data_IF_714768547245
#
_entry.id   IF_714768547245
#
_cell.length_a   1.000
_cell.length_b   1.000
_cell.length_c   1.000
_cell.angle_alpha   90.00
_cell.angle_beta   90.00
_cell.angle_gamma   90.00
#
_symmetry.space_group_name_H-M   'P 1'
#
loop_
_entity.id
_entity.type
_entity.pdbx_description
1 polymer ?
#
# COMPACT_ATOMS: atom_id res chain seq x y z
N UNK A 1 19.41 -72.69 13.55
CA UNK A 1 18.75 -71.89 13.84
C UNK A 1 18.77 -70.96 13.25
N UNK A 2 17.97 -69.25 13.26
CA UNK A 2 17.38 -68.92 11.95
C UNK A 2 18.13 -67.65 11.59
N UNK A 3 18.61 -67.32 10.44
CA UNK A 3 19.42 -66.19 10.08
C UNK A 3 18.28 -65.54 9.35
N UNK A 4 17.23 -64.35 9.79
CA UNK A 4 16.23 -63.46 9.33
C UNK A 4 16.86 -62.68 8.16
N UNK A 5 16.23 -62.90 6.92
CA UNK A 5 16.24 -62.25 5.61
C UNK A 5 15.67 -60.77 6.38
N UNK A 6 16.73 -59.72 6.31
CA UNK A 6 16.07 -58.45 6.22
C UNK A 6 16.18 -58.11 4.81
N UNK A 7 14.99 -57.98 4.68
CA UNK A 7 14.61 -57.01 3.00
C UNK A 7 14.44 -55.71 3.41
N UNK A 8 15.55 -54.70 2.56
CA UNK A 8 15.51 -53.73 2.81
C UNK A 8 15.54 -53.28 1.25
N UNK A 9 14.31 -52.67 1.01
CA UNK A 9 13.69 -51.87 -0.10
C UNK A 9 14.86 -50.79 -0.40
N UNK A 10 15.38 -50.68 -1.90
CA UNK A 10 15.87 -49.30 -1.84
C UNK A 10 15.03 -48.31 -2.07
N UNK A 11 15.39 -47.03 -0.89
CA UNK A 11 14.56 -45.56 -1.08
C UNK A 11 14.14 -45.61 -2.72
N UNK A 12 13.43 -45.20 -2.78
CA UNK A 12 12.08 -44.60 -3.81
C UNK A 12 13.08 -43.25 -4.12
N UNK A 13 13.73 -42.98 -4.65
CA UNK A 13 13.78 -41.67 -4.73
C UNK A 13 12.02 -40.35 -4.82
N UNK A 14 11.33 -40.05 -4.65
CA UNK A 14 10.41 -39.34 -4.86
C UNK A 14 10.69 -38.60 -6.25
N UNK A 15 10.64 -38.73 -7.71
CA UNK A 15 10.68 -38.25 -8.41
C UNK A 15 10.15 -36.58 -8.25
N UNK A 16 11.21 -35.89 -8.29
CA UNK A 16 10.91 -34.42 -8.14
C UNK A 16 9.58 -34.00 -9.16
N UNK A 17 8.69 -33.64 -8.18
CA UNK A 17 7.47 -32.96 -9.17
C UNK A 17 7.98 -32.18 -10.28
N UNK A 18 6.99 -32.13 -11.51
CA UNK A 18 7.76 -30.55 -12.72
C UNK A 18 7.32 -29.46 -11.48
N UNK A 19 8.58 -28.29 -11.78
CA UNK A 19 8.28 -27.14 -10.97
C UNK A 19 8.34 -26.50 -11.96
N UNK A 20 7.84 -24.87 -11.79
CA UNK A 20 7.82 -23.28 -12.56
C UNK A 20 8.25 -22.26 -11.91
N UNK A 21 9.15 -21.72 -12.72
CA UNK A 21 9.67 -20.12 -12.05
C UNK A 21 8.71 -19.14 -11.80
N UNK A 22 8.24 -18.53 -10.74
CA UNK A 22 7.48 -17.25 -10.46
C UNK A 22 7.84 -16.42 -10.11
N UNK A 23 7.74 -15.05 -10.44
CA UNK A 23 8.11 -14.05 -10.04
C UNK A 23 6.87 -13.34 -9.23
N UNK A 24 7.00 -12.96 -8.06
CA UNK A 24 6.62 -11.76 -6.94
C UNK A 24 6.56 -10.44 -6.93
N UNK A 25 5.92 -9.28 -7.63
CA UNK A 25 6.45 -8.03 -7.06
C UNK A 25 5.21 -7.10 -6.23
N UNK A 26 6.01 -6.98 -5.02
CA UNK A 26 5.14 -5.90 -4.42
C UNK A 26 5.62 -4.72 -4.94
N UNK A 27 5.08 -3.56 -4.70
CA UNK A 27 5.79 -2.09 -4.72
C UNK A 27 6.40 -1.34 -4.75
N UNK A 28 7.87 -2.72 -3.70
CA UNK A 28 9.63 -1.66 -3.40
C UNK A 28 10.27 -3.35 -3.54
N UNK A 29 9.66 -4.53 -3.58
CA UNK A 29 10.54 -6.17 -4.30
C UNK A 29 9.86 -6.84 -5.11
N UNK A 30 10.93 -7.06 -5.21
CA UNK A 30 10.74 -8.94 -6.26
C UNK A 30 10.81 -9.87 -5.48
N UNK A 31 10.37 -11.19 -5.33
CA UNK A 31 10.43 -12.21 -5.06
C UNK A 31 10.60 -13.54 -6.10
N UNK A 32 11.53 -14.17 -6.35
CA UNK A 32 11.35 -15.24 -7.16
C UNK A 32 11.47 -16.47 -6.13
N UNK A 33 10.12 -17.64 -6.95
CA UNK A 33 9.73 -18.89 -6.18
C UNK A 33 9.61 -19.86 -7.63
N UNK A 34 10.48 -21.29 -6.85
CA UNK A 34 10.14 -22.32 -7.67
C UNK A 34 9.16 -23.39 -7.23
N UNK A 35 7.46 -23.22 -7.89
CA UNK A 35 6.65 -24.01 -7.33
C UNK A 35 6.60 -24.75 -8.09
N UNK A 36 6.07 -25.93 -7.43
CA UNK A 36 5.56 -27.31 -7.59
C UNK A 36 4.26 -27.31 -8.83
N UNK A 37 4.33 -27.88 -9.76
CA UNK A 37 3.21 -27.64 -10.60
C UNK A 37 1.50 -27.84 -10.27
N UNK A 38 1.40 -28.60 -9.07
CA UNK A 38 0.24 -28.81 -8.52
C UNK A 38 -0.17 -27.60 -7.81
N UNK A 39 0.92 -26.87 -6.82
CA UNK A 39 0.33 -25.53 -6.61
C UNK A 39 -0.78 -25.29 -6.56
N UNK A 40 -1.20 -24.67 -5.60
CA UNK A 40 -2.76 -24.09 -5.55
C UNK A 40 -2.34 -22.29 -5.16
N UNK A 41 -3.28 -21.60 -4.84
CA UNK A 41 -3.12 -19.89 -5.16
C UNK A 41 -2.66 -20.11 -3.81
N UNK A 42 -3.43 -20.85 -3.00
CA UNK A 42 -3.05 -20.76 -1.46
C UNK A 42 -1.46 -21.12 -1.13
N UNK A 43 -1.20 -21.66 -1.73
CA UNK A 43 0.20 -22.28 -1.39
C UNK A 43 1.07 -21.48 -1.77
N UNK A 44 1.32 -20.70 -2.94
CA UNK A 44 1.73 -19.33 -3.47
C UNK A 44 1.35 -18.00 -2.30
N UNK A 45 0.42 -17.99 -2.29
CA UNK A 45 0.12 -16.33 -1.45
C UNK A 45 0.56 -16.61 0.09
N UNK A 46 0.61 -18.30 0.36
CA UNK A 46 0.87 -18.01 1.95
C UNK A 46 2.67 -18.56 1.66
N UNK A 47 3.37 -18.88 0.70
CA UNK A 47 4.76 -18.66 0.96
C UNK A 47 5.38 -17.71 0.79
N UNK A 48 4.76 -16.45 -0.52
CA UNK A 48 4.62 -14.87 -0.33
C UNK A 48 4.90 -14.49 1.07
N UNK A 49 3.40 -14.89 1.98
CA UNK A 49 3.28 -13.78 2.73
C UNK A 49 4.00 -14.13 4.36
N UNK A 50 4.53 -15.50 4.33
CA UNK A 50 5.58 -16.14 5.23
C UNK A 50 6.49 -15.49 4.20
N UNK A 51 7.58 -15.55 3.53
CA UNK A 51 8.69 -14.54 3.32
C UNK A 51 8.61 -13.02 3.75
N UNK A 52 7.82 -12.26 3.31
CA UNK A 52 8.01 -10.72 4.09
C UNK A 52 7.15 -10.75 5.12
N UNK A 53 6.59 -11.95 6.07
CA UNK A 53 6.31 -11.68 7.95
C UNK A 53 4.51 -11.13 7.71
N UNK A 54 4.30 -11.18 6.38
CA UNK A 54 3.00 -10.90 6.13
C UNK A 54 2.01 -11.82 7.15
N UNK A 55 0.95 -11.27 7.73
CA UNK A 55 0.22 -11.90 9.03
C UNK A 55 -1.35 -11.59 8.29
N UNK A 56 -1.66 -10.52 8.54
CA UNK A 56 -2.55 -9.49 8.03
C UNK A 56 -2.91 -9.85 6.58
N UNK A 57 -2.87 -11.51 6.41
CA UNK A 57 -3.39 -11.67 4.85
C UNK A 57 -4.52 -11.41 4.58
N UNK A 58 -5.65 -11.15 5.25
CA UNK A 58 -7.08 -10.60 4.90
C UNK A 58 -7.45 -9.54 3.66
N UNK A 59 -6.36 -9.04 4.05
CA UNK A 59 -5.99 -7.32 2.75
C UNK A 59 -5.97 -7.59 1.84
N UNK A 60 -4.94 -8.86 1.45
CA UNK A 60 -4.23 -8.65 0.26
C UNK A 60 -4.65 -10.11 -0.73
N UNK A 61 -4.38 -9.87 -2.21
CA UNK A 61 -4.24 -11.17 -3.00
C UNK A 61 -3.07 -10.65 -4.23
N UNK A 62 -3.12 -12.03 -4.97
CA UNK A 62 -2.00 -11.92 -6.06
C UNK A 62 -2.82 -11.40 -7.21
N UNK A 63 -2.48 -10.41 -7.78
CA UNK A 63 -2.74 -10.01 -9.24
C UNK A 63 -2.16 -10.21 -10.49
N UNK A 64 -2.47 -10.83 -11.90
CA UNK A 64 -2.02 -11.51 -12.58
C UNK A 64 -2.57 -10.64 -13.78
N UNK A 65 -1.70 -11.00 -15.22
CA UNK A 65 -2.63 -10.81 -16.16
C UNK A 65 -2.79 -11.74 -17.34
N UNK A 66 -3.77 -11.90 -17.08
CA UNK A 66 -3.90 -13.76 -17.70
C UNK A 66 -3.79 -13.83 -19.46
N UNK A 67 -4.07 -14.84 -19.94
CA UNK A 67 -3.66 -15.24 -21.66
C UNK A 67 -4.31 -14.19 -22.57
N UNK A 68 -5.60 -13.65 -22.15
CA UNK A 68 -5.91 -12.70 -23.00
C UNK A 68 -5.80 -11.24 -22.54
N UNK A 69 -4.84 -10.68 -21.65
CA UNK A 69 -4.72 -9.42 -21.56
C UNK A 69 -5.62 -9.10 -20.25
N UNK A 70 -6.35 -9.83 -19.41
CA UNK A 70 -6.86 -9.11 -18.38
C UNK A 70 -6.04 -9.25 -17.14
N UNK A 71 -6.85 -8.10 -16.59
CA UNK A 71 -6.37 -8.29 -14.79
C UNK A 71 -7.27 -8.69 -13.78
N UNK A 72 -6.71 -9.90 -13.61
CA UNK A 72 -7.53 -10.80 -12.81
C UNK A 72 -6.92 -11.02 -11.11
N UNK A 73 -7.41 -11.41 -10.40
CA UNK A 73 -6.79 -12.02 -8.78
C UNK A 73 -6.67 -13.49 -9.44
N UNK A 74 -5.64 -13.71 -8.59
CA UNK A 74 -5.65 -15.03 -8.11
C UNK A 74 -6.31 -15.93 -7.28
N UNK A 75 -7.01 -16.94 -7.56
CA UNK A 75 -8.24 -17.37 -6.93
C UNK A 75 -7.32 -18.91 -5.87
N UNK A 76 -7.66 -18.85 -4.63
CA UNK A 76 -6.66 -19.09 -3.53
C UNK A 76 -6.76 -21.03 -3.67
N UNK A 77 -8.23 -21.41 -4.20
CA UNK A 77 -8.74 -22.42 -3.97
C UNK A 77 -8.29 -23.39 -5.06
N UNK A 78 -7.71 -22.87 -6.40
CA UNK A 78 -7.45 -23.23 -7.50
C UNK A 78 -5.80 -23.48 -7.48
N UNK A 79 -5.66 -23.93 -8.43
CA UNK A 79 -4.20 -24.91 -9.36
C UNK A 79 -3.77 -23.49 -9.93
N UNK A 80 -2.58 -22.65 -10.09
CA UNK A 80 -1.98 -21.79 -10.40
C UNK A 80 -2.24 -21.73 -11.67
N UNK A 81 -1.54 -23.01 -12.32
CA UNK A 81 -1.73 -23.32 -13.78
C UNK A 81 -2.71 -23.67 -14.27
N UNK A 82 -3.70 -23.60 -13.93
CA UNK A 82 -5.17 -23.77 -14.29
C UNK A 82 -5.87 -22.24 -14.40
N UNK A 83 -5.43 -21.43 -14.36
CA UNK A 83 -6.03 -20.03 -13.85
C UNK A 83 -5.77 -19.25 -15.30
N UNK A 84 -5.16 -19.95 -16.41
CA UNK A 84 -5.35 -18.95 -17.68
C UNK A 84 -4.09 -18.47 -17.84
N UNK A 85 -2.85 -18.01 -16.92
CA UNK A 85 -1.85 -17.27 -16.31
C UNK A 85 -0.57 -17.57 -18.08
N UNK A 86 -0.70 -16.31 -18.50
CA UNK A 86 0.12 -15.99 -19.66
C UNK A 86 1.35 -17.16 -19.71
N UNK A 87 1.82 -17.31 -20.81
CA UNK A 87 3.21 -18.41 -21.33
C UNK A 87 3.93 -17.63 -21.45
N UNK A 88 4.53 -16.40 -20.36
CA UNK A 88 5.51 -15.51 -20.39
C UNK A 88 6.68 -16.84 -19.90
N UNK A 89 7.99 -16.48 -20.33
CA UNK A 89 9.35 -17.57 -19.63
C UNK A 89 9.40 -17.18 -18.12
N UNK A 90 8.69 -16.35 -17.61
CA UNK A 90 8.54 -16.14 -16.16
C UNK A 90 6.76 -15.46 -16.17
N UNK A 91 6.30 -16.25 -14.78
CA UNK A 91 4.55 -16.07 -14.57
C UNK A 91 5.04 -15.02 -13.49
N UNK A 92 4.53 -13.44 -13.39
CA UNK A 92 4.69 -12.94 -13.10
C UNK A 92 3.12 -12.25 -12.09
N UNK A 93 3.36 -12.15 -10.58
CA UNK A 93 2.19 -11.78 -9.79
C UNK A 93 2.28 -10.81 -9.27
N UNK A 94 1.19 -9.84 -8.71
CA UNK A 94 1.92 -8.61 -7.94
C UNK A 94 0.78 -8.66 -6.49
N UNK A 95 1.68 -8.37 -5.67
CA UNK A 95 1.08 -8.45 -4.34
C UNK A 95 0.54 -7.15 -4.10
N UNK A 96 -1.12 -7.52 -3.63
CA UNK A 96 -1.63 -5.93 -3.62
C UNK A 96 -2.74 -6.13 -2.87
N UNK A 97 -3.38 -4.96 -1.90
CA UNK A 97 -4.60 -4.78 -1.16
C UNK A 97 -5.67 -5.07 -1.72
N UNK A 98 -6.32 -5.79 -1.86
CA UNK A 98 -7.56 -6.00 -2.60
C UNK A 98 -8.75 -5.67 -1.50
N UNK A 99 -8.93 -5.86 -0.29
CA UNK A 99 -9.58 -4.75 0.94
C UNK A 99 -9.32 -3.66 1.72
N UNK A 100 -9.80 -2.75 1.92
CA UNK A 100 -9.01 -1.82 2.83
C UNK A 100 -10.26 -1.79 3.90
N UNK A 101 -9.08 -1.43 5.36
CA UNK A 101 -9.61 -1.17 6.57
C UNK A 101 -10.77 0.20 6.47
N UNK A 102 -11.43 -0.19 7.40
CA UNK A 102 -12.49 1.04 8.18
C UNK A 102 -12.24 1.91 8.38
N UNK A 103 -10.58 1.41 9.38
CA UNK A 103 -9.89 3.02 10.02
C UNK A 103 -8.62 1.99 9.93
N UNK A 104 -7.72 2.60 9.23
CA UNK A 104 -6.57 2.55 9.24
C UNK A 104 -5.27 2.12 10.19
N UNK A 105 -5.77 3.25 11.66
CA UNK A 105 -4.62 3.08 12.91
C UNK A 105 -5.43 2.28 13.96
N UNK A 106 -6.73 1.58 13.34
CA UNK A 106 -7.04 0.50 14.42
C UNK A 106 -7.07 -0.76 13.70
N UNK A 107 -6.97 -1.43 12.45
CA UNK A 107 -6.94 -2.44 11.97
C UNK A 107 -5.44 -2.45 11.27
N UNK A 108 -4.75 -1.53 11.12
CA UNK A 108 -3.42 -2.24 10.41
C UNK A 108 -2.10 -2.20 11.74
N UNK A 109 -1.99 -3.60 11.78
CA UNK A 109 -1.37 -3.64 12.98
C UNK A 109 0.56 -3.77 13.21
N UNK A 110 0.62 -4.81 11.65
CA UNK A 110 1.99 -4.62 11.32
C UNK A 110 2.59 -3.94 10.69
N UNK A 111 4.03 -2.96 10.68
CA UNK A 111 4.21 -2.44 9.97
C UNK A 111 4.85 -2.62 8.65
N UNK A 112 4.65 -3.94 8.37
CA UNK A 112 5.17 -4.50 6.71
C UNK A 112 3.22 -4.45 6.11
N UNK A 113 2.15 -4.29 7.01
CA UNK A 113 1.31 -4.44 6.48
C UNK A 113 0.60 -3.39 6.05
N UNK A 114 1.13 -1.96 6.96
CA UNK A 114 0.91 -0.69 6.96
C UNK A 114 2.15 0.13 5.68
N UNK A 115 3.21 -0.84 5.55
CA UNK A 115 3.84 0.11 4.65
C UNK A 115 3.53 -0.17 2.82
N UNK A 116 2.83 -1.59 2.64
CA UNK A 116 2.60 -2.81 1.99
C UNK A 116 1.07 -1.11 1.49
N UNK A 117 0.11 -1.28 1.82
CA UNK A 117 -0.73 0.02 1.94
C UNK A 117 -0.46 1.38 1.76
N UNK A 118 0.64 1.89 1.98
CA UNK A 118 0.97 3.24 1.99
C UNK A 118 1.77 3.39 1.22
N UNK A 119 2.66 2.46 0.30
CA UNK A 119 2.85 2.05 -1.25
C UNK A 119 1.91 2.97 -2.16
N UNK A 120 1.09 1.70 -1.83
CA UNK A 120 -0.32 1.57 -2.75
C UNK A 120 -0.98 2.46 -2.89
N UNK A 121 -1.67 3.31 -1.74
CA UNK A 121 -2.38 4.47 -2.07
C UNK A 121 -1.93 5.71 -2.02
N UNK A 122 -0.56 5.32 -2.22
CA UNK A 122 0.64 6.79 -2.66
C UNK A 122 0.72 6.65 -4.42
N UNK A 123 0.81 5.76 -4.38
CA UNK A 123 1.13 5.20 -6.24
C UNK A 123 -0.45 5.87 -6.55
N UNK A 124 -1.75 4.96 -5.98
CA UNK A 124 -2.85 5.75 -6.71
C UNK A 124 -3.52 7.45 -6.54
N UNK A 125 -2.54 7.86 -5.32
CA UNK A 125 -3.04 9.38 -5.33
C UNK A 125 -2.05 9.83 -6.59
N UNK A 126 -0.66 9.60 -6.94
CA UNK A 126 0.23 9.77 -7.73
C UNK A 126 -0.03 9.41 -9.25
N UNK A 127 -1.03 8.34 -9.57
CA UNK A 127 -1.32 8.24 -10.65
C UNK A 127 -2.83 8.74 -11.45
N UNK A 128 -3.91 9.46 -10.47
CA UNK A 128 -5.14 10.02 -10.21
C UNK A 128 -6.17 9.36 -10.20
N UNK A 129 -5.81 8.07 -9.61
CA UNK A 129 -6.93 7.31 -9.76
C UNK A 129 -7.38 7.20 -8.32
N UNK A 130 -6.93 7.94 -7.57
CA UNK A 130 -7.44 8.72 -6.01
C UNK A 130 -7.43 10.16 -6.22
N UNK A 131 -8.81 11.07 -6.62
CA UNK A 131 -8.55 12.05 -6.42
C UNK A 131 -7.83 13.13 -5.07
N UNK A 132 -6.96 14.03 -5.39
CA UNK A 132 -6.64 14.48 -3.52
C UNK A 132 -6.50 15.97 -3.96
N UNK A 133 -6.93 16.70 -3.28
CA UNK A 133 -6.68 17.69 -3.52
C UNK A 133 -5.40 18.54 -2.79
N UNK A 134 -5.00 19.51 -3.83
CA UNK A 134 -3.35 20.30 -3.89
C UNK A 134 -2.99 20.58 -2.43
N UNK A 135 -3.55 20.69 -1.68
CA UNK A 135 -3.68 21.38 -0.12
C UNK A 135 -3.33 19.88 0.71
N UNK A 136 -3.85 18.94 0.13
CA UNK A 136 -3.46 17.87 1.28
C UNK A 136 -2.39 17.13 0.22
N UNK A 137 -2.54 17.10 -0.83
CA UNK A 137 -1.71 16.78 -1.80
C UNK A 137 -0.22 17.12 -1.54
N UNK A 138 0.29 18.16 -0.78
CA UNK A 138 1.83 18.74 -0.32
C UNK A 138 2.08 18.21 1.24
N UNK A 139 0.89 18.03 1.82
CA UNK A 139 1.07 17.51 3.07
C UNK A 139 1.29 16.47 3.07
N UNK A 140 0.61 15.21 2.25
CA UNK A 140 1.23 13.59 2.25
C UNK A 140 2.51 13.75 1.29
N UNK A 141 2.69 14.06 0.43
CA UNK A 141 4.35 14.62 -0.03
C UNK A 141 5.17 14.93 1.04
N UNK A 142 4.75 15.71 2.24
CA UNK A 142 5.67 16.09 3.55
C UNK A 142 5.67 14.70 4.28
N UNK A 143 4.82 13.67 4.45
CA UNK A 143 4.95 12.72 5.37
C UNK A 143 5.64 11.58 4.22
N UNK A 144 5.48 11.28 3.34
CA UNK A 144 6.25 10.60 1.86
C UNK A 144 7.37 10.83 1.83
N UNK A 145 8.23 11.86 2.10
CA UNK A 145 9.35 12.89 2.57
C UNK A 145 10.48 12.05 3.78
N UNK A 146 9.35 12.02 4.30
CA UNK A 146 10.08 12.02 6.12
C UNK A 146 9.79 10.27 6.45
N UNK A 147 8.89 9.20 5.41
CA UNK A 147 9.17 8.11 5.47
C UNK A 147 10.55 7.56 4.68
N UNK A 148 11.08 8.38 3.79
CA UNK A 148 11.40 7.82 2.70
C UNK A 148 13.49 8.71 3.31
N UNK A 149 13.40 9.48 3.90
CA UNK A 149 14.71 10.15 3.87
C UNK A 149 14.93 10.50 5.26
N UNK A 150 14.02 10.45 6.39
CA UNK A 150 13.83 10.31 7.86
C UNK A 150 13.84 11.98 8.16
N UNK A 151 14.85 12.74 9.33
CA UNK A 151 14.20 14.04 9.88
C UNK A 151 14.92 15.21 9.20
N UNK A 152 14.69 15.58 8.72
CA UNK A 152 14.94 17.31 7.79
C UNK A 152 15.86 17.52 8.80
N UNK A 153 17.12 17.54 7.92
CA UNK A 153 18.76 18.35 8.61
C UNK A 153 18.67 19.50 7.69
N UNK A 154 18.64 20.48 7.72
CA UNK A 154 19.42 21.74 7.23
C UNK A 154 20.85 21.99 6.59
N UNK A 155 21.81 21.29 7.11
CA UNK A 155 23.36 20.99 7.18
C UNK A 155 23.23 20.20 5.76
N UNK A 156 22.34 18.59 5.62
CA UNK A 156 22.05 18.09 4.75
C UNK A 156 21.26 18.07 3.65
N UNK A 157 20.56 18.63 3.54
CA UNK A 157 20.00 19.02 2.62
C UNK A 157 20.38 20.41 1.75
N UNK A 158 20.37 19.42 0.25
CA UNK A 158 20.61 20.12 -0.85
C UNK A 158 19.40 20.37 -1.88
N UNK A 159 19.36 21.89 -2.11
CA UNK A 159 18.07 22.19 -3.08
C UNK A 159 18.52 20.66 -4.43
N UNK A 160 16.55 20.65 -5.04
CA UNK A 160 17.28 19.38 -6.02
C UNK A 160 17.03 17.92 -5.42
N UNK A 161 17.28 17.89 -4.10
CA UNK A 161 17.36 16.09 -3.43
C UNK A 161 15.82 15.38 -3.45
N UNK A 162 14.83 16.35 -3.64
CA UNK A 162 13.44 15.65 -4.13
C UNK A 162 13.18 15.88 -5.23
N UNK A 163 13.74 16.48 -6.41
CA UNK A 163 13.76 16.40 -7.45
C UNK A 163 13.38 15.53 -8.44
N UNK A 164 14.11 14.04 -8.04
CA UNK A 164 14.14 13.07 -8.46
C UNK A 164 12.43 11.94 -8.00
N UNK A 165 11.92 13.03 -6.96
CA UNK A 165 10.83 12.00 -6.40
C UNK A 165 9.62 12.50 -6.99
N UNK A 166 8.62 11.19 -7.41
CA UNK A 166 7.14 11.58 -8.24
C UNK A 166 6.51 11.83 -6.42
N UNK A 167 6.38 13.15 -5.67
CA UNK A 167 5.69 13.61 -5.16
C UNK A 167 4.33 14.62 -5.04
N UNK A 168 4.10 14.78 -6.34
CA UNK A 168 2.57 15.29 -6.31
C UNK A 168 2.32 14.90 -7.68
N UNK A 169 0.72 14.60 -7.52
CA UNK A 169 0.03 14.37 -8.47
C UNK A 169 0.24 15.08 -9.85
N UNK A 170 0.06 14.52 -10.99
CA UNK A 170 0.39 15.50 -12.56
C UNK A 170 -0.61 16.96 -12.50
N UNK A 171 -1.53 16.40 -12.08
CA UNK A 171 -2.76 17.41 -12.36
C UNK A 171 -2.46 18.45 -10.68
N UNK A 172 -1.97 18.31 -9.94
CA UNK A 172 -1.31 19.54 -8.83
C UNK A 172 -0.35 20.34 -9.73
N UNK A 173 0.37 20.00 -10.25
CA UNK A 173 1.48 20.65 -10.81
C UNK A 173 0.94 21.25 -11.53
N UNK A 174 -0.02 20.79 -12.65
CA UNK A 174 -0.47 21.61 -14.06
C UNK A 174 -1.47 22.85 -13.16
N UNK A 175 -2.20 22.79 -12.32
CA UNK A 175 -2.79 23.43 -11.65
C UNK A 175 -2.15 25.17 -11.69
N UNK A 176 -0.69 24.62 -11.40
CA UNK A 176 -0.25 25.78 -10.17
C UNK A 176 0.87 26.04 -11.43
N UNK A 177 1.07 27.56 -11.72
CA UNK A 177 1.89 27.99 -12.64
C UNK A 177 3.43 27.65 -11.63
N UNK A 178 4.16 27.04 -10.73
CA UNK A 178 4.73 26.76 -9.88
C UNK A 178 6.02 25.93 -10.43
N UNK A 179 7.37 26.70 -10.15
CA UNK A 179 8.72 25.69 -10.98
C UNK A 179 8.89 24.18 -9.80
N UNK A 180 9.26 23.29 -9.80
CA UNK A 180 9.91 22.55 -9.04
C UNK A 180 10.51 22.78 -7.55
N UNK A 181 11.30 23.81 -7.63
CA UNK A 181 11.88 24.33 -6.56
C UNK A 181 10.99 24.76 -5.82
N UNK A 182 9.72 25.53 -5.93
CA UNK A 182 8.83 26.76 -5.54
C UNK A 182 7.33 25.16 -4.74
N UNK A 183 7.82 24.09 -5.63
CA UNK A 183 6.95 22.80 -5.15
C UNK A 183 8.07 22.11 -3.66
N UNK A 184 9.43 21.96 -3.76
CA UNK A 184 9.93 21.62 -2.98
C UNK A 184 10.02 22.60 -2.02
N UNK A 185 9.92 23.91 -1.77
CA UNK A 185 9.90 24.73 -0.76
C UNK A 185 8.58 24.60 0.26
N UNK A 186 7.57 24.25 -0.65
CA UNK A 186 5.77 24.11 -0.39
C UNK A 186 6.28 23.02 1.20
N UNK A 187 6.58 21.92 0.01
CA UNK A 187 7.01 20.52 0.97
C UNK A 187 8.18 20.11 2.20
N UNK A 188 8.91 21.33 1.93
CA UNK A 188 9.82 21.49 3.03
C UNK A 188 9.39 22.33 4.33
N UNK A 189 8.68 23.04 4.03
CA UNK A 189 8.15 23.98 5.77
C UNK A 189 7.26 22.56 6.17
N UNK A 190 6.53 22.19 5.58
CA UNK A 190 5.61 20.72 6.24
C UNK A 190 6.77 19.54 6.67
N UNK A 191 7.97 18.91 5.96
CA UNK A 191 8.68 18.11 6.14
C UNK A 191 9.46 18.65 7.92
N UNK A 192 10.15 19.55 7.84
CA UNK A 192 11.08 20.40 8.70
C UNK A 192 9.84 19.77 10.29
N UNK A 193 8.32 19.94 10.26
CA UNK A 193 7.39 20.20 11.32
C UNK A 193 7.57 18.36 11.85
N UNK A 194 7.86 17.72 11.15
CA UNK A 194 7.66 16.22 11.02
C UNK A 194 9.42 15.44 12.04
N UNK A 195 10.02 16.40 12.44
CA UNK A 195 11.45 16.42 12.87
C UNK A 195 10.92 15.12 14.05
N UNK A 196 11.47 14.36 14.42
CA UNK A 196 11.26 13.14 15.41
C UNK A 196 9.95 11.95 15.02
N UNK A 197 9.67 12.38 13.87
CA UNK A 197 8.75 10.96 13.84
C UNK A 197 9.34 10.14 13.04
N UNK A 198 9.16 8.92 13.29
CA UNK A 198 9.58 7.53 12.74
C UNK A 198 9.03 7.60 11.20
N UNK A 199 9.58 6.49 10.40
CA UNK A 199 9.09 5.96 9.48
C UNK A 199 7.24 5.94 9.59
N UNK A 200 7.52 4.03 10.01
CA UNK A 200 5.86 3.70 10.51
C UNK A 200 4.84 4.52 10.92
N UNK A 201 5.65 5.49 11.90
CA UNK A 201 4.76 6.92 12.43
C UNK A 201 4.20 7.58 10.75
N UNK A 202 5.39 7.96 9.96
CA UNK A 202 5.09 9.46 8.40
C UNK A 202 3.73 8.31 7.90
N UNK A 203 4.65 7.10 7.62
CA UNK A 203 3.59 6.02 6.90
C UNK A 203 1.99 5.91 7.18
N UNK A 204 1.65 5.74 8.60
CA UNK A 204 0.67 5.80 9.45
C UNK A 204 -0.20 7.18 9.50
N UNK A 205 0.65 8.44 9.36
CA UNK A 205 -0.14 9.60 9.45
C UNK A 205 -0.22 10.10 7.76
N UNK A 206 0.32 9.17 6.74
CA UNK A 206 -0.10 9.30 5.45
C UNK A 206 -1.33 8.79 5.44
N UNK A 207 -1.77 7.76 5.53
CA UNK A 207 -2.93 6.89 5.39
C UNK A 207 -3.88 7.00 6.30
N UNK A 208 -3.82 8.25 7.34
CA UNK A 208 -4.70 8.81 8.06
C UNK A 208 -5.42 9.60 7.46
N UNK A 209 -4.95 9.96 6.58
CA UNK A 209 -4.68 11.75 5.78
C UNK A 209 -6.04 11.28 4.77
N UNK A 210 -4.86 10.05 3.67
CA UNK A 210 -5.17 9.57 2.52
C UNK A 210 -6.80 8.58 3.07
N UNK A 211 -7.30 8.54 3.86
CA UNK A 211 -8.60 7.19 4.22
C UNK A 211 -9.51 8.14 4.29
N UNK A 212 -9.47 9.20 4.42
CA UNK A 212 -10.50 10.59 4.59
C UNK A 212 -11.02 10.67 3.24
N UNK A 213 -10.38 10.64 1.95
CA UNK A 213 -10.06 11.07 0.31
C UNK A 213 -11.29 10.43 0.03
N UNK A 214 -12.63 11.20 -0.90
CA UNK A 214 -13.83 10.37 -1.41
C UNK A 214 -13.34 9.19 -2.04
N UNK A 215 -12.09 9.33 -3.06
CA UNK A 215 -11.74 7.72 -3.55
C UNK A 215 -11.24 7.11 -3.07
N UNK A 216 -10.75 6.95 -1.63
CA UNK A 216 -10.04 6.10 -1.04
C UNK A 216 -11.33 4.53 -0.90
N UNK A 217 -10.39 3.58 -1.32
CA UNK A 217 -11.05 2.07 -0.81
C UNK A 217 -12.02 1.92 -2.04
N UNK A 218 -12.01 2.75 -2.75
CA UNK A 218 -13.00 2.42 -3.79
C UNK A 218 -13.19 1.85 -5.19
N UNK A 219 -13.91 0.77 -5.00
CA UNK A 219 -13.90 0.06 -6.38
C UNK A 219 -14.93 0.72 -7.06
N UNK A 220 -14.72 1.36 -8.36
CA UNK A 220 -15.25 1.51 -9.78
C UNK A 220 -15.77 0.84 -10.60
N UNK A 221 -17.20 0.28 -11.20
CA UNK A 221 -17.82 -0.56 -11.89
C UNK A 221 -18.61 0.71 -12.69
N UNK A 222 -18.56 0.92 -13.93
CA UNK A 222 -19.68 0.87 -14.64
C UNK A 222 -20.50 0.14 -15.08
N UNK A 223 -21.84 1.30 -14.61
CA UNK A 223 -23.20 0.29 -14.83
C UNK A 223 -24.22 0.68 -15.67
N UNK A 224 -25.24 0.54 -15.84
CA UNK A 224 -26.35 1.09 -16.10
C UNK A 224 -27.42 0.69 -15.21
N UNK A 225 -29.04 1.55 -15.20
CA UNK A 225 -29.69 1.31 -14.63
C UNK A 225 -30.87 0.92 -15.38
N UNK A 226 -32.18 0.86 -15.01
CA UNK A 226 -33.40 0.28 -15.99
C UNK A 226 -34.04 1.33 -17.13
N UNK A 227 -33.45 2.71 -16.61
CA UNK A 227 -33.77 3.60 -17.41
C UNK A 227 -32.60 3.88 -18.62
N UNK A 228 -31.49 2.71 -19.09
CA UNK A 228 -30.67 2.88 -19.67
C UNK A 228 -29.57 3.97 -19.22
N UNK A 229 -29.63 4.72 -18.21
CA UNK A 229 -28.79 5.79 -17.65
C UNK A 229 -27.61 5.38 -17.01
N UNK A 230 -26.40 5.50 -17.81
CA UNK A 230 -24.89 5.55 -16.80
C UNK A 230 -24.98 5.76 -15.82
N UNK A 231 -23.93 5.15 -15.02
CA UNK A 231 -23.84 5.45 -13.90
C UNK A 231 -22.66 4.36 -13.23
N UNK A 232 -22.42 5.03 -11.96
CA UNK A 232 -21.22 4.01 -11.24
C UNK A 232 -21.58 3.21 -10.41
N UNK A 233 -21.07 2.18 -10.00
CA UNK A 233 -21.33 1.56 -8.45
C UNK A 233 -19.92 1.52 -8.12
N UNK A 234 -19.88 2.01 -6.80
CA UNK A 234 -17.94 1.94 -6.00
C UNK A 234 -18.76 0.70 -4.79
N UNK A 235 -17.84 -0.06 -4.86
CA UNK A 235 -17.57 -1.33 -3.62
C UNK A 235 -16.95 -0.93 -2.57
N UNK A 236 -16.92 -0.88 -1.65
CA UNK A 236 -16.09 0.34 -0.49
C UNK A 236 -16.02 -1.36 0.98
N UNK A 237 -15.32 -0.87 1.50
CA UNK A 237 -15.26 -1.69 3.05
C UNK A 237 -16.78 -1.25 4.01
N UNK A 238 -17.53 0.21 3.86
CA UNK A 238 -18.62 0.46 4.21
C UNK A 238 -19.93 0.36 3.71
N UNK A 239 -19.53 -0.41 2.64
CA UNK A 239 -21.09 -0.92 1.61
C UNK A 239 -20.85 -0.38 0.24
N UNK A 240 -21.76 -0.47 -0.71
CA UNK A 240 -22.63 0.14 -1.97
C UNK A 240 -22.84 1.16 -2.44
N UNK A 241 -21.50 1.66 -2.98
CA UNK A 241 -22.54 3.34 -3.38
C UNK A 241 -22.56 3.66 -4.94
N UNK A 242 -23.74 4.33 -5.20
CA UNK A 242 -23.91 4.77 -6.64
C UNK A 242 -23.89 6.08 -6.77
N UNK A 243 -23.08 6.42 -7.95
CA UNK A 243 -22.53 7.40 -8.39
C UNK A 243 -23.30 8.26 -9.77
N UNK A 244 -23.26 9.33 -10.04
CA UNK A 244 -23.18 10.14 -11.63
C UNK A 244 -22.38 9.63 -12.12
N UNK A 245 -22.20 9.67 -14.06
CA UNK A 245 -21.04 9.10 -14.63
C UNK A 245 -20.05 10.51 -14.54
N UNK A 246 -20.38 11.61 -14.29
CA UNK A 246 -19.68 12.76 -14.11
C UNK A 246 -19.13 12.98 -12.98
N UNK A 247 -19.75 12.20 -11.43
CA UNK A 247 -19.16 12.54 -9.82
C UNK A 247 -19.04 11.57 -9.58
N UNK A 248 -17.38 11.44 -9.35
CA UNK A 248 -16.97 9.77 -8.94
C UNK A 248 -16.53 10.12 -6.98
N UNK A 249 -16.72 11.76 -6.68
CA UNK A 249 -16.54 11.92 -5.63
C UNK A 249 -17.70 11.68 -4.27
N UNK A 250 -19.04 12.47 -4.74
CA UNK A 250 -20.15 12.25 -4.18
C UNK A 250 -21.14 11.41 -4.22
N UNK A 251 -21.05 10.13 -3.60
CA UNK A 251 -22.29 9.32 -4.16
C UNK A 251 -23.78 9.67 -3.72
N UNK A 252 -24.74 9.60 -5.18
CA UNK A 252 -26.31 9.60 -5.17
C UNK A 252 -26.67 8.75 -3.87
N UNK A 253 -26.29 7.56 -3.76
CA UNK A 253 -27.09 6.46 -3.14
C UNK A 253 -25.99 5.51 -2.63
N UNK A 254 -26.67 5.30 -0.94
CA UNK A 254 -25.37 4.84 -0.62
C UNK A 254 -26.12 3.39 0.09
N UNK A 255 -25.81 2.27 0.41
CA UNK A 255 -25.99 1.14 0.85
C UNK A 255 -25.17 0.55 2.05
N UNK A 256 -25.15 0.66 3.13
CA UNK A 256 -24.33 0.04 4.12
C UNK A 256 -24.57 -1.36 4.31
N UNK A 257 -23.71 -2.41 4.44
CA UNK A 257 -23.55 -3.67 4.51
C UNK A 257 -24.43 -4.24 5.31
N UNK A 258 -25.21 -3.65 6.29
CA UNK A 258 -25.95 -4.08 7.38
C UNK A 258 -27.30 -3.63 6.87
N UNK A 259 -27.87 -3.21 5.92
CA UNK A 259 -28.77 -2.66 5.51
C UNK A 259 -29.29 -3.85 3.91
N UNK A 260 -27.98 -4.55 3.68
CA UNK A 260 -28.11 -5.45 2.38
C UNK A 260 -28.54 -6.92 2.65
N UNK A 261 -29.63 -7.37 2.43
CA UNK A 261 -29.71 -9.11 2.93
C UNK A 261 -29.31 -10.10 2.08
N UNK A 262 -29.11 -9.97 0.92
CA UNK A 262 -28.74 -10.37 0.02
C UNK A 262 -28.18 -9.64 -1.55
N UNK A 263 -27.08 -10.60 -2.30
CA UNK A 263 -26.57 -10.17 -3.26
C UNK A 263 -27.12 -10.99 -4.35
N UNK A 264 -27.23 -11.23 -5.61
CA UNK A 264 -27.26 -12.01 -6.78
C UNK A 264 -27.48 -11.40 -7.79
N UNK A 265 -26.48 -12.08 -8.42
CA UNK A 265 -26.62 -11.71 -10.23
C UNK A 265 -27.09 -12.87 -11.25
N UNK A 266 -28.03 -12.22 -12.34
CA UNK A 266 -27.77 -13.55 -13.32
C UNK A 266 -27.31 -12.62 -14.20
N UNK A 267 -27.24 -13.59 -15.92
CA UNK A 267 -26.62 -13.10 -17.15
C UNK A 267 -26.88 -11.96 -17.17
N UNK A 268 -27.90 -10.86 -17.31
CA UNK A 268 -28.03 -9.66 -17.53
C UNK A 268 -28.14 -8.75 -16.61
N UNK A 269 -28.77 -8.99 -15.19
CA UNK A 269 -29.33 -7.97 -14.00
C UNK A 269 -28.21 -8.57 -12.59
N UNK A 270 -28.00 -7.27 -12.07
CA UNK A 270 -27.52 -7.36 -10.97
C UNK A 270 -28.76 -7.26 -9.95
N UNK A 271 -28.93 -7.48 -8.49
CA UNK A 271 -29.57 -7.37 -7.63
C UNK A 271 -29.23 -7.17 -6.38
N UNK A 272 -29.53 -5.88 -5.47
CA UNK A 272 -29.23 -5.70 -4.23
C UNK A 272 -30.76 -5.94 -3.74
N UNK A 273 -30.85 -7.08 -2.77
CA UNK A 273 -32.29 -6.99 -1.49
C UNK A 273 -31.75 -6.34 -0.49
N UNK A 274 -32.53 -5.19 -0.11
CA UNK A 274 -32.16 -4.68 1.32
C UNK A 274 -33.08 -5.70 2.70
N UNK A 275 -32.69 -5.45 3.57
CA UNK A 275 -32.69 -6.24 4.64
C UNK A 275 -34.44 -5.75 4.97
N UNK A 276 -34.96 -4.74 4.85
CA UNK A 276 -36.57 -4.47 4.90
C UNK A 276 -37.06 -5.09 4.21
N UNK A 277 -38.09 -5.76 3.97
CA UNK A 277 -38.58 -6.61 3.12
C UNK A 277 -39.42 -5.49 2.21
N UNK A 278 -40.32 -4.82 2.70
CA UNK A 278 -41.08 -3.75 2.04
C UNK A 278 -40.00 -2.83 1.20
N UNK A 279 -39.21 -2.28 1.41
CA UNK A 279 -38.31 -1.91 0.57
C UNK A 279 -38.09 -2.45 -0.58
N UNK A 280 -37.78 -1.50 -2.12
CA UNK A 280 -37.82 -2.39 -3.30
C UNK A 280 -36.36 -2.75 -3.54
N UNK A 281 -36.08 -3.91 -4.35
CA UNK A 281 -34.62 -4.22 -4.87
C UNK A 281 -34.06 -2.94 -5.68
N UNK A 282 -33.07 -2.98 -5.44
CA UNK A 282 -32.23 -2.03 -6.50
C UNK A 282 -31.80 -2.95 -7.61
N UNK A 283 -31.67 -2.82 -8.64
CA UNK A 283 -31.30 -3.65 -9.68
C UNK A 283 -30.59 -2.71 -11.07
N UNK A 284 -29.31 -3.05 -11.43
CA UNK A 284 -28.38 -2.50 -12.48
C UNK A 284 -27.68 -3.32 -13.36
N UNK A 285 -27.31 -2.74 -14.15
CA UNK A 285 -26.85 -3.74 -15.62
C UNK A 285 -25.35 -3.76 -15.83
N UNK A 286 -24.87 -4.37 -16.73
CA UNK A 286 -23.17 -3.96 -16.94
C UNK A 286 -23.27 -2.90 -18.31
N UNK A 287 -22.91 -2.17 -18.24
CA UNK A 287 -22.39 -1.24 -19.74
C UNK A 287 -21.76 -1.42 -20.92
N UNK A 288 -23.08 -1.62 -21.81
CA UNK A 288 -21.92 -2.00 -23.08
C UNK A 288 -21.11 -1.22 -23.56
N UNK A 289 -19.98 -1.90 -23.53
CA UNK A 289 -19.12 -1.59 -23.91
C UNK A 289 -19.13 -0.82 -25.65
N UNK A 290 -18.94 0.75 -25.46
CA UNK A 290 -18.85 1.58 -26.64
C UNK A 290 -17.08 1.90 -26.43
N UNK A 291 -16.56 1.00 -27.52
CA UNK A 291 -14.48 0.87 -27.72
C UNK A 291 -14.54 2.47 -27.53
N UNK A 292 -13.74 2.60 -26.83
CA UNK A 292 -12.42 3.64 -26.73
C UNK A 292 -11.46 2.88 -26.39
N UNK A 293 -10.25 2.94 -27.56
CA UNK A 293 -8.77 2.02 -27.92
C UNK A 293 -7.96 3.19 -27.15
N UNK A 294 -7.76 3.09 -26.00
CA UNK A 294 -6.40 4.05 -25.30
C UNK A 294 -5.28 3.40 -25.69
N UNK A 295 -4.07 3.63 -26.29
CA UNK A 295 -2.76 3.86 -26.65
C UNK A 295 -1.53 3.11 -25.80
N UNK A 296 -1.56 1.63 -26.43
CA UNK A 296 -0.38 1.53 -25.54
C UNK A 296 1.07 2.34 -25.31
N UNK A 297 1.50 2.83 -24.63
CA UNK A 297 3.09 3.67 -24.62
C UNK A 297 3.81 2.33 -23.40
N UNK A 298 5.18 2.16 -24.39
CA UNK A 298 5.91 1.31 -24.06
C UNK A 298 6.60 1.43 -22.97
N UNK A 299 8.01 0.49 -22.02
CA UNK A 299 8.65 0.60 -21.38
C UNK A 299 8.80 1.27 -19.83
N UNK A 300 10.00 -0.02 -19.36
CA UNK A 300 10.52 0.05 -17.78
C UNK A 300 9.27 -0.69 -16.64
N UNK A 301 9.62 -1.20 -15.92
CA UNK A 301 9.23 -2.28 -14.96
C UNK A 301 8.51 -1.13 -13.88
N UNK A 302 8.49 0.23 -14.11
CA UNK A 302 8.18 1.21 -13.29
C UNK A 302 6.35 1.55 -14.37
N UNK A 303 6.24 0.91 -15.51
CA UNK A 303 5.17 0.82 -16.20
C UNK A 303 4.37 -0.34 -16.30
N UNK A 304 4.99 -1.36 -15.83
CA UNK A 304 4.04 -2.53 -15.48
C UNK A 304 3.37 -2.66 -13.90
N UNK A 305 3.68 -1.89 -13.52
CA UNK A 305 2.79 -1.52 -12.16
C UNK A 305 1.73 -0.36 -12.51
N UNK A 306 2.25 0.77 -13.38
CA UNK A 306 1.21 1.42 -13.71
C UNK A 306 0.43 1.40 -14.69
N UNK A 307 0.79 -0.04 -15.87
CA UNK A 307 0.25 -0.84 -16.35
C UNK A 307 -0.69 -1.34 -15.91
N UNK A 308 -0.66 -2.27 -14.87
CA UNK A 308 -1.91 -2.92 -13.92
C UNK A 308 -2.53 -2.43 -13.04
N UNK A 309 -1.91 -1.21 -12.67
CA UNK A 309 -3.12 -0.38 -11.53
C UNK A 309 -3.50 0.82 -13.03
N UNK A 310 -3.54 1.24 -13.70
CA UNK A 310 -4.29 2.09 -15.20
C UNK A 310 -5.09 0.96 -16.24
N UNK A 311 -5.01 -0.26 -16.07
CA UNK A 311 -5.56 -1.17 -17.06
C UNK A 311 -7.19 -1.67 -16.43
N UNK A 312 -7.94 -0.64 -16.16
CA UNK A 312 -8.90 -0.92 -15.92
C UNK A 312 -10.11 -0.23 -16.67
N UNK A 313 -10.28 -1.87 -17.60
CA UNK A 313 -11.48 -2.46 -17.97
C UNK A 313 -11.10 -1.96 -20.02
N UNK A 314 -10.76 -3.12 -20.26
CA UNK A 314 -10.46 -3.94 -21.98
C UNK A 314 -11.58 -4.91 -21.86
N UNK A 315 -12.77 -4.31 -21.40
CA UNK A 315 -13.71 -5.74 -22.30
C UNK A 315 -14.82 -6.05 -23.51
N UNK A 316 -14.11 -7.26 -24.20
CA UNK A 316 -14.71 -6.99 -25.62
C UNK A 316 -15.01 -8.51 -25.23
N UNK A 317 -16.17 -8.34 -25.75
CA UNK A 317 -17.51 -9.15 -26.25
C UNK A 317 -18.92 -9.14 -25.08
N UNK A 318 -19.86 -9.26 -25.76
CA UNK A 318 -21.23 -8.60 -25.01
C UNK A 318 -21.56 -9.42 -24.01
N UNK A 319 -21.67 -10.70 -23.90
CA UNK A 319 -22.35 -11.72 -23.07
C UNK A 319 -21.44 -12.25 -21.87
N UNK A 320 -19.81 -12.67 -22.33
CA UNK A 320 -19.09 -12.86 -21.64
C UNK A 320 -18.56 -11.41 -20.57
N UNK A 321 -18.20 -11.01 -21.50
CA UNK A 321 -17.75 -9.23 -20.35
C UNK A 321 -18.57 -9.07 -18.86
N UNK A 322 -20.19 -9.11 -19.47
CA UNK A 322 -21.19 -8.74 -17.96
C UNK A 322 -20.74 -10.03 -17.05
N UNK A 323 -20.94 -11.16 -17.51
CA UNK A 323 -20.85 -12.12 -16.68
C UNK A 323 -19.52 -11.80 -15.66
N UNK A 324 -18.44 -11.65 -16.10
CA UNK A 324 -17.16 -11.28 -15.29
C UNK A 324 -17.24 -10.56 -14.70
N UNK A 325 -17.63 -9.30 -15.00
CA UNK A 325 -17.83 -7.98 -14.90
C UNK A 325 -18.78 -8.52 -13.37
N UNK A 326 -19.95 -9.15 -13.42
CA UNK A 326 -20.60 -9.29 -11.92
C UNK A 326 -19.77 -10.35 -10.93
N UNK A 327 -19.22 -11.34 -11.66
CA UNK A 327 -18.70 -12.35 -10.48
C UNK A 327 -17.79 -11.68 -10.09
N UNK A 328 -16.36 -10.73 -10.94
CA UNK A 328 -15.99 -9.26 -10.10
C UNK A 328 -16.46 -8.70 -8.92
N UNK A 329 -17.65 -8.36 -8.88
CA UNK A 329 -18.33 -6.95 -8.35
C UNK A 329 -18.74 -7.66 -6.84
N UNK A 330 -19.37 -9.27 -7.30
CA UNK A 330 -19.69 -9.90 -6.19
C UNK A 330 -19.02 -10.44 -5.39
N UNK A 331 -17.52 -11.28 -6.20
CA UNK A 331 -16.41 -10.97 -5.21
C UNK A 331 -15.72 -9.93 -4.42
N UNK A 332 -16.01 -9.13 -4.37
CA UNK A 332 -15.47 -7.76 -3.85
C UNK A 332 -16.68 -7.66 -2.64
N UNK A 333 -17.66 -8.18 -3.00
CA UNK A 333 -19.09 -7.67 -2.11
C UNK A 333 -18.72 -8.57 -1.24
N UNK A 334 -18.78 -9.83 -1.19
CA UNK A 334 -18.58 -11.46 -0.47
C UNK A 334 -17.61 -10.61 0.33
N UNK A 335 -16.27 -10.12 0.04
CA UNK A 335 -15.04 -9.98 0.84
C UNK A 335 -15.22 -9.09 2.08
N UNK A 336 -15.45 -8.37 1.37
CA UNK A 336 -15.87 -6.80 1.88
C UNK A 336 -17.33 -7.14 3.02
N UNK A 337 -17.96 -7.78 2.83
CA UNK A 337 -19.31 -7.75 3.64
C UNK A 337 -18.36 -8.87 4.76
N UNK A 338 -17.26 -10.09 4.32
CA UNK A 338 -17.04 -10.34 5.84
C UNK A 338 -16.28 -10.08 6.31
N UNK A 339 -15.31 -9.20 5.66
CA UNK A 339 -14.57 -8.26 6.43
C UNK A 339 -15.36 -7.56 7.41
N UNK A 340 -16.83 -6.77 6.90
CA UNK A 340 -17.53 -5.95 7.94
C UNK A 340 -18.09 -6.54 9.25
N UNK A 341 -18.00 -7.79 8.73
CA UNK A 341 -18.95 -8.88 9.31
C UNK A 341 -17.81 -8.92 11.03
N UNK A 342 -16.69 -9.55 10.12
CA UNK A 342 -15.39 -9.59 11.22
C UNK A 342 -14.84 -8.65 12.23
N UNK A 343 -15.26 -7.23 11.81
CA UNK A 343 -15.12 -5.97 12.78
C UNK A 343 -16.04 -5.77 13.55
N UNK A 344 -17.44 -6.58 13.50
CA UNK A 344 -18.77 -6.15 14.63
C UNK A 344 -18.38 -7.37 15.70
N UNK A 345 -17.58 -7.92 15.45
CA UNK A 345 -16.75 -9.22 16.75
C UNK A 345 -15.95 -8.79 16.97
N UNK A 346 -16.03 -9.49 18.59
CA UNK A 346 -14.75 -9.46 19.18
C UNK A 346 -13.19 -9.95 18.49
N UNK A 347 -12.08 -9.57 18.54
CA UNK A 347 -10.96 -10.00 17.99
C UNK A 347 -10.86 -11.28 18.42
N UNK A 348 -10.05 -11.94 17.57
CA UNK A 348 -9.71 -13.49 17.24
C UNK A 348 -8.68 -13.41 18.61
N UNK A 349 -8.43 -14.54 19.42
CA UNK A 349 -6.89 -14.82 19.86
C UNK A 349 -5.71 -14.32 18.76
N UNK A 350 -6.03 -14.76 17.64
CA UNK A 350 -4.93 -14.77 16.73
C UNK A 350 -4.36 -13.06 16.85
N UNK A 351 -5.71 -12.29 16.42
CA UNK A 351 -5.12 -10.58 16.18
C UNK A 351 -5.32 -9.80 17.78
N UNK A 352 -6.37 -10.66 18.75
CA UNK A 352 -4.98 -10.04 19.84
C UNK A 352 -3.81 -9.96 20.52
N UNK A 353 -3.11 -11.50 20.23
CA UNK A 353 -1.83 -11.73 20.09
C UNK A 353 -0.68 -10.65 19.37
N UNK A 354 -1.10 -10.72 17.76
CA UNK A 354 -0.87 -9.61 17.19
C UNK A 354 -0.86 -8.00 17.43
N UNK A 355 -1.80 -7.62 17.89
CA UNK A 355 -1.69 -6.12 18.86
C UNK A 355 -1.09 -6.20 19.85
N UNK A 356 -1.25 -7.00 20.67
CA UNK A 356 -0.38 -7.17 22.06
C UNK A 356 1.43 -6.99 21.53
N UNK A 357 1.86 -8.21 20.96
CA UNK A 357 3.17 -8.26 20.45
C UNK A 357 3.71 -7.02 19.13
N UNK A 358 2.73 -6.52 18.65
CA UNK A 358 2.84 -5.49 18.13
C UNK A 358 3.00 -4.11 19.20
N UNK A 359 2.36 -4.02 19.71
CA UNK A 359 2.98 -2.89 21.25
C UNK A 359 3.42 -3.10 22.22
N UNK A 360 3.62 -3.97 22.23
CA UNK A 360 5.25 -4.68 22.85
C UNK A 360 6.43 -4.32 22.14
N UNK A 361 6.39 -4.29 20.86
CA UNK A 361 7.99 -4.20 20.19
C UNK A 361 7.62 -2.88 19.71
N UNK A 362 6.24 -1.62 19.45
CA UNK A 362 6.77 -0.17 19.46
C UNK A 362 7.09 0.27 20.62
N UNK A 363 6.71 -0.24 21.50
CA UNK A 363 7.43 0.12 23.41
C UNK A 363 9.21 0.04 23.42
N UNK A 364 8.69 -1.09 23.15
CA UNK A 364 10.81 -1.77 23.40
C UNK A 364 11.48 -0.67 22.42
N UNK A 365 11.01 -0.04 20.83
CA UNK A 365 12.13 0.83 20.42
C UNK A 365 11.42 1.79 20.85
N UNK A 366 10.76 2.52 21.38
CA UNK A 366 10.90 3.75 21.89
C UNK A 366 11.72 3.94 23.04
N UNK A 367 11.52 2.85 23.70
CA UNK A 367 12.58 2.74 25.15
C UNK A 367 14.25 2.90 24.96
N UNK A 368 14.39 2.32 23.73
CA UNK A 368 16.00 2.23 22.55
C UNK A 368 16.06 3.22 22.24
N UNK A 369 14.91 4.21 21.27
CA UNK A 369 15.06 5.27 20.53
C UNK A 369 15.23 6.41 21.61
N UNK A 370 14.80 6.74 23.05
CA UNK A 370 14.57 7.67 24.03
C UNK A 370 15.88 7.40 24.37
N UNK A 371 16.80 6.32 24.67
CA UNK A 371 17.82 5.48 25.18
C UNK A 371 18.86 6.42 24.14
N UNK A 372 18.98 6.05 23.11
CA UNK A 372 19.54 6.54 21.77
C UNK A 372 19.53 8.09 21.94
N UNK A 373 18.63 8.88 22.08
CA UNK A 373 18.86 10.27 21.74
C UNK A 373 19.06 11.29 23.46
N UNK A 374 19.07 10.54 24.28
CA UNK A 374 19.67 11.09 25.56
C UNK A 374 21.34 10.89 25.15
N UNK A 375 21.64 9.98 24.71
CA UNK A 375 23.15 9.55 24.86
C UNK A 375 24.05 10.65 23.60
N UNK A 376 23.12 10.80 22.85
CA UNK A 376 23.39 11.91 21.63
C UNK A 376 23.19 13.15 22.39
N UNK A 377 22.48 13.30 23.29
CA UNK A 377 22.66 15.20 23.72
C UNK A 377 23.61 14.91 25.32
N UNK A 378 23.85 14.07 25.52
CA UNK A 378 25.18 14.20 26.72
C UNK A 378 26.39 13.82 25.81
N UNK A 379 26.62 13.06 25.03
CA UNK A 379 27.69 13.30 24.05
C UNK A 379 27.90 14.84 23.48
N UNK A 380 26.41 15.31 22.48
CA UNK A 380 26.85 16.94 22.46
C UNK A 380 27.21 17.65 23.28
N UNK A 381 26.51 17.74 24.46
CA UNK A 381 26.73 18.39 25.55
C UNK A 381 28.40 18.68 25.85
N UNK A 382 29.13 17.33 25.82
CA UNK A 382 30.10 17.07 26.57
C UNK A 382 31.25 17.75 25.30
N UNK A 383 31.22 17.44 23.86
CA UNK A 383 31.66 18.03 23.50
C UNK A 383 31.71 19.64 23.06
N UNK A 384 30.09 20.63 23.19
CA UNK A 384 30.43 21.76 23.19
C UNK A 384 31.40 22.18 24.68
N UNK A 385 31.17 21.59 26.01
CA UNK A 385 31.59 21.55 27.02
C UNK A 385 33.32 21.62 26.87
N UNK A 386 33.88 20.77 26.07
CA UNK A 386 35.34 20.04 25.97
C UNK A 386 36.08 21.53 24.78
N UNK A 387 35.01 22.08 23.76
CA UNK A 387 35.03 22.81 23.12
C UNK A 387 35.03 23.95 23.68
N UNK A 388 34.27 24.69 24.55
CA UNK A 388 34.29 25.67 25.47
C UNK A 388 36.01 25.82 26.75
N UNK A 389 36.22 25.17 26.93
CA UNK A 389 37.39 24.49 27.64
C UNK A 389 38.58 24.75 26.96
N UNK A 390 38.63 24.14 25.74
CA UNK A 390 39.72 24.66 24.75
C UNK A 390 39.87 26.21 24.32
N UNK A 391 38.91 26.83 24.36
CA UNK A 391 38.90 28.37 23.97
C UNK A 391 39.47 29.05 25.13
N UNK A 392 39.09 28.54 26.42
CA UNK A 392 39.52 29.27 27.52
C UNK A 392 40.74 29.28 27.92
N UNK A 393 41.65 27.60 27.70
CA UNK A 393 42.64 27.50 27.65
C UNK A 393 43.66 28.29 26.66
N UNK A 394 43.45 28.53 25.19
CA UNK A 394 43.65 29.33 24.35
C UNK A 394 43.92 31.11 25.03
N UNK A 395 42.79 31.08 25.64
CA UNK A 395 42.86 32.84 26.28
C UNK A 395 43.85 32.92 27.15
N UNK A 396 43.71 32.06 28.16
CA UNK A 396 44.79 31.70 29.56
C UNK A 396 45.97 31.82 28.64
N UNK A 397 46.35 31.33 27.83
CA UNK A 397 47.99 31.25 27.12
C UNK A 397 48.24 32.43 26.54
N UNK A 398 47.17 33.37 26.21
CA UNK A 398 47.49 34.17 25.23
C UNK A 398 47.79 35.40 26.36
N UNK A 399 47.26 35.35 27.24
CA UNK A 399 47.10 36.41 28.89
C UNK A 399 48.38 36.17 29.32
N UNK A 400 49.21 34.85 29.46
CA UNK A 400 50.13 34.79 29.75
C UNK A 400 51.01 35.34 29.79
N UNK A 401 51.13 35.04 27.72
CA UNK A 401 51.98 35.13 27.03
C UNK A 401 52.37 37.07 26.58
N UNK A 402 51.06 37.23 26.61
CA UNK A 402 51.35 39.14 26.95
C UNK A 402 51.61 39.55 28.51
N UNK A 403 51.59 38.64 29.25
CA UNK A 403 51.76 39.43 30.61
C UNK A 403 53.33 39.10 30.94
N UNK A 404 54.29 38.03 30.16
CA UNK A 404 55.16 37.43 30.21
C UNK A 404 55.96 38.83 29.26
N UNK A 405 55.66 39.15 28.05
CA UNK A 405 56.04 40.88 27.42
C UNK A 405 56.10 41.57 27.92
N UNK A 406 55.09 42.15 28.82
CA UNK A 406 54.80 43.24 29.59
C UNK A 406 55.89 43.27 30.69
N UNK A 407 56.25 42.39 31.36
CA UNK A 407 57.19 41.77 32.52
C UNK A 407 58.98 41.73 31.73
N UNK A 408 58.82 41.55 30.61
CA UNK A 408 60.16 41.01 29.50
C UNK A 408 60.29 43.04 29.52
N UNK A 409 59.41 43.90 28.53
CA UNK A 409 59.62 45.43 28.45
C UNK A 409 59.53 46.02 30.01
N UNK A 410 59.28 45.55 31.52
CA UNK A 410 59.44 46.41 32.37
C UNK A 410 60.68 46.38 32.60
N UNK A 411 61.96 45.52 32.56
CA UNK A 411 63.19 45.00 32.82
C UNK A 411 64.46 45.64 31.98
N UNK A 412 63.89 45.97 30.66
CA UNK A 412 64.12 46.86 29.68
C UNK A 412 64.09 48.45 30.08
#
# INVERSE_FOLDING_TARGET
MYTVRNKMSPFRRKKSGKSFPVKVCTLDAELEFNLEWRSTGRDLFDLVCRTIGLRETWYFGLQYEDAKGFISWLKLDKKVQDQGISQQPTTSFMLLAKFYPEDVAEELVQEVTQHLFFLQVKQAILSMDIYCPPEASVLLASYAVQAKYGDYDEVSYRPGMLASEDLLPQRVIDQYQMTPEMWEDRIKIWYADHRGMSRDEAEMEYLKIAQDLDMYGVNYFPISNKKETDLWLGVTALGLNIYEKENKLAPKTTFTWSEIRHISFDDKKFVIKPMEKTSPNFMFFSQKARMNKLVKKQSDVGSWVKGLIALRLNEHNSDTGAHILFVKILDLCIGNHDLFMRRRKPDSMEVQQMKAQAKEEKSRRQIERNKLAREKQLREAAEREKAAMEQRLLQYQEEIRLANEALVRCYE
#
